data_IF_296660434286
#
_entry.id   IF_296660434286
#
_cell.length_a   1.000
_cell.length_b   1.000
_cell.length_c   1.000
_cell.angle_alpha   90.00
_cell.angle_beta   90.00
_cell.angle_gamma   90.00
#
_symmetry.space_group_name_H-M   'P 1'
#
loop_
_entity.id
_entity.type
_entity.pdbx_description
1 polymer ?
#
# COMPACT_ATOMS: atom_id res chain seq x y z
N UNK A 1 14.45 -12.56 10.08
CA UNK A 1 14.37 -11.33 10.73
C UNK A 1 13.30 -11.56 11.99
N UNK A 2 13.03 -10.99 13.06
CA UNK A 2 11.81 -11.40 14.37
C UNK A 2 10.95 -11.85 13.43
N UNK A 3 10.37 -12.86 14.34
CA UNK A 3 9.10 -13.59 14.13
C UNK A 3 8.22 -12.54 14.87
N UNK A 4 6.66 -12.28 14.46
CA UNK A 4 5.86 -11.43 14.94
C UNK A 4 4.84 -11.84 14.88
N UNK A 5 3.63 -11.88 16.32
CA UNK A 5 2.27 -12.01 16.07
C UNK A 5 1.23 -11.06 15.45
N UNK A 6 0.86 -11.01 13.87
CA UNK A 6 0.15 -9.66 13.33
C UNK A 6 -1.12 -10.76 13.69
N UNK A 7 -2.31 -9.57 14.40
CA UNK A 7 -3.38 -10.32 14.55
C UNK A 7 -4.43 -9.56 12.84
N UNK A 8 -3.97 -8.86 12.16
CA UNK A 8 -4.83 -8.48 11.16
C UNK A 8 -4.98 -9.67 9.92
N UNK A 9 -3.69 -10.49 10.37
CA UNK A 9 -3.61 -11.59 9.56
C UNK A 9 -3.73 -13.00 9.91
N UNK A 10 -3.93 -13.02 11.53
CA UNK A 10 -4.20 -14.03 12.06
C UNK A 10 -3.33 -15.51 12.31
N UNK A 11 -1.90 -14.68 12.15
CA UNK A 11 -0.30 -15.40 12.12
C UNK A 11 0.45 -14.62 12.51
N UNK A 12 1.71 -15.97 13.18
CA UNK A 12 3.06 -15.61 12.86
C UNK A 12 3.72 -14.96 11.48
N UNK A 13 4.47 -13.68 11.56
CA UNK A 13 5.08 -13.35 10.34
C UNK A 13 6.68 -13.42 10.75
N UNK A 14 7.44 -13.15 9.40
CA UNK A 14 8.55 -12.46 9.26
C UNK A 14 8.69 -10.71 9.56
N UNK A 15 8.96 -10.09 10.22
CA UNK A 15 9.06 -8.16 9.97
C UNK A 15 10.45 -8.06 10.48
N UNK A 16 11.03 -6.92 10.06
CA UNK A 16 12.20 -6.17 9.98
C UNK A 16 12.53 -5.92 11.51
N UNK A 17 11.23 -5.59 12.34
CA UNK A 17 11.17 -4.83 13.56
C UNK A 17 10.82 -5.89 14.38
N UNK A 18 11.47 -5.80 16.24
CA UNK A 18 10.24 -7.11 16.86
C UNK A 18 9.45 -6.42 16.87
N UNK A 19 8.47 -6.40 18.19
CA UNK A 19 7.11 -6.85 18.31
C UNK A 19 7.15 -5.60 19.23
N UNK A 20 5.85 -4.99 19.17
CA UNK A 20 5.89 -3.78 19.80
C UNK A 20 4.47 -3.27 19.80
N UNK A 21 4.06 -2.78 21.43
CA UNK A 21 2.22 -2.82 21.68
C UNK A 21 2.72 -1.57 22.38
N UNK A 22 2.47 -0.84 22.26
CA UNK A 22 2.23 0.74 22.67
C UNK A 22 0.93 1.04 23.33
N UNK A 23 1.08 1.30 24.74
CA UNK A 23 -0.14 1.60 25.59
C UNK A 23 -1.28 2.56 24.71
N UNK A 24 -0.55 3.65 23.68
CA UNK A 24 -1.71 4.36 22.82
C UNK A 24 -1.01 4.31 21.54
N UNK A 25 -1.60 4.65 20.74
CA UNK A 25 -1.31 4.16 18.83
C UNK A 25 -1.97 5.57 18.69
N UNK A 26 -1.51 6.54 17.73
CA UNK A 26 -2.48 7.63 17.22
C UNK A 26 -2.82 7.48 15.99
N UNK A 27 -4.53 7.01 15.47
CA UNK A 27 -5.20 6.79 14.60
C UNK A 27 -6.05 7.80 13.67
N UNK A 28 -6.10 7.39 12.58
CA UNK A 28 -6.34 8.25 11.32
C UNK A 28 -7.71 7.62 10.92
N UNK A 29 -9.10 7.93 10.54
CA UNK A 29 -10.34 7.83 10.17
C UNK A 29 -10.47 8.69 8.92
N UNK A 30 -10.05 8.21 7.68
CA UNK A 30 -10.89 8.96 6.46
C UNK A 30 -12.45 8.58 5.86
N UNK A 31 -13.13 9.37 5.93
CA UNK A 31 -14.84 9.07 5.79
C UNK A 31 -14.58 9.20 4.01
N UNK A 32 -14.45 8.24 3.05
CA UNK A 32 -14.78 8.55 1.23
C UNK A 32 -15.89 9.11 0.85
N UNK A 33 -17.11 8.71 1.88
CA UNK A 33 -18.10 9.42 1.59
C UNK A 33 -18.46 10.54 1.58
N UNK A 34 -17.49 11.21 1.89
CA UNK A 34 -17.16 12.58 2.21
C UNK A 34 -16.04 13.35 1.73
N UNK A 35 -14.88 12.50 1.23
CA UNK A 35 -14.09 13.06 0.44
C UNK A 35 -14.23 13.38 -0.98
N UNK A 36 -14.04 14.71 -1.47
CA UNK A 36 -14.20 15.59 -2.51
C UNK A 36 -12.98 15.95 -3.55
N UNK A 37 -11.97 15.36 -3.26
CA UNK A 37 -10.78 15.09 -3.76
C UNK A 37 -9.82 16.69 -3.80
N UNK A 38 -10.04 17.32 -3.05
CA UNK A 38 -10.01 18.62 -3.43
C UNK A 38 -8.38 18.85 -3.54
N UNK A 39 -7.55 17.80 -2.59
CA UNK A 39 -6.23 18.10 -2.46
C UNK A 39 -6.11 18.93 -1.33
N UNK A 40 -7.26 19.82 -0.33
CA UNK A 40 -6.44 20.63 0.30
C UNK A 40 -5.47 20.37 1.44
N UNK A 41 -5.13 18.77 2.01
CA UNK A 41 -4.81 17.73 3.12
C UNK A 41 -3.15 17.74 2.15
N UNK A 42 -3.27 17.36 1.17
CA UNK A 42 -1.91 17.26 0.23
C UNK A 42 -1.20 18.59 0.16
N UNK A 43 -1.90 19.60 -0.16
CA UNK A 43 -0.81 20.80 -0.04
C UNK A 43 -0.75 21.60 1.23
N UNK A 44 -1.55 21.28 2.23
CA UNK A 44 -1.39 21.57 3.91
C UNK A 44 -0.13 20.90 4.26
N UNK A 45 0.57 19.60 3.79
CA UNK A 45 1.29 19.14 4.66
C UNK A 45 2.55 19.07 3.74
N UNK A 46 2.27 19.66 2.29
CA UNK A 46 3.40 20.31 1.54
C UNK A 46 4.51 20.93 1.94
N UNK A 47 3.33 21.97 2.28
CA UNK A 47 4.26 23.60 2.97
C UNK A 47 4.26 23.69 4.09
N UNK A 48 4.15 22.56 4.83
CA UNK A 48 4.36 22.63 6.25
C UNK A 48 5.96 22.20 6.34
N UNK A 49 6.24 20.66 5.69
CA UNK A 49 6.77 20.16 6.06
C UNK A 49 7.93 19.73 4.82
N UNK A 50 7.67 19.11 3.72
CA UNK A 50 8.33 18.62 2.43
C UNK A 50 8.48 20.33 1.43
N UNK A 51 8.36 21.34 1.72
CA UNK A 51 8.89 22.63 0.84
C UNK A 51 10.23 22.37 0.76
N UNK A 52 11.18 22.29 0.90
CA UNK A 52 12.69 22.63 1.06
C UNK A 52 13.29 21.50 0.13
N UNK A 53 14.40 22.13 -0.54
CA UNK A 53 14.94 21.50 -1.76
C UNK A 53 15.09 20.32 -1.79
N UNK A 54 15.48 19.48 -2.29
CA UNK A 54 15.30 18.02 -2.54
C UNK A 54 14.50 17.44 -1.99
N UNK A 55 13.62 17.96 -1.26
CA UNK A 55 11.82 17.50 -0.78
C UNK A 55 11.04 17.87 -2.42
N UNK A 56 11.39 17.82 -3.23
CA UNK A 56 10.39 18.54 -4.46
C UNK A 56 9.00 17.67 -4.72
N UNK A 57 9.90 16.26 -4.94
CA UNK A 57 8.77 15.03 -5.21
C UNK A 57 8.56 14.32 -3.86
N UNK A 58 8.58 14.56 -2.27
CA UNK A 58 8.08 14.06 -1.32
C UNK A 58 6.86 14.83 -1.11
N UNK A 59 6.01 13.50 -1.34
CA UNK A 59 4.19 14.03 -0.87
C UNK A 59 3.95 13.04 -0.02
N UNK A 60 4.12 13.14 1.12
CA UNK A 60 3.61 12.67 2.68
C UNK A 60 2.31 12.24 2.87
N UNK A 61 1.49 13.18 2.70
CA UNK A 61 -0.15 12.98 1.98
C UNK A 61 -0.41 13.65 0.89
N UNK A 62 -0.82 12.56 0.07
CA UNK A 62 -1.72 13.06 -1.41
C UNK A 62 -2.86 12.30 -1.63
N UNK A 63 -3.62 12.81 -2.56
CA UNK A 63 -4.85 12.07 -2.75
C UNK A 63 -5.28 11.63 -4.08
N UNK A 64 -5.30 10.10 -3.91
CA UNK A 64 -4.91 9.54 -5.81
C UNK A 64 -6.84 8.98 -6.07
N UNK A 65 -7.04 9.42 -7.06
CA UNK A 65 -8.22 9.11 -8.17
C UNK A 65 -8.17 7.66 -8.52
N UNK A 66 -9.10 6.80 -8.19
CA UNK A 66 -8.98 5.41 -8.36
C UNK A 66 -9.97 4.71 -9.57
N UNK A 67 -10.11 3.86 -10.38
CA UNK A 67 -8.70 2.78 -10.77
C UNK A 67 -7.55 3.32 -11.06
N UNK A 68 -7.72 4.14 -11.62
CA UNK A 68 -6.26 4.49 -12.22
C UNK A 68 -5.43 5.99 -11.56
N UNK A 69 -4.21 6.25 -11.51
CA UNK A 69 -3.76 7.58 -10.58
C UNK A 69 -2.78 6.60 -9.61
N UNK A 70 -1.68 6.85 -9.13
CA UNK A 70 -0.87 6.61 -7.83
C UNK A 70 0.35 6.75 -7.86
N UNK A 71 1.05 6.91 -6.51
CA UNK A 71 1.93 8.01 -6.06
C UNK A 71 3.07 7.27 -5.57
N UNK A 72 4.12 6.79 -6.06
CA UNK A 72 4.55 6.80 -7.80
C UNK A 72 3.73 5.85 -8.36
N UNK A 73 3.71 6.38 -9.58
CA UNK A 73 2.65 5.27 -10.59
C UNK A 73 2.69 4.59 -10.53
N UNK A 74 1.46 3.34 -10.73
CA UNK A 74 0.84 2.52 -10.35
C UNK A 74 1.99 1.49 -9.17
N UNK A 75 2.10 2.28 -8.11
CA UNK A 75 3.04 1.37 -6.84
C UNK A 75 2.44 0.52 -6.41
N UNK A 76 1.74 0.52 -6.33
CA UNK A 76 0.14 -0.70 -5.18
C UNK A 76 0.11 -1.94 -6.31
N UNK A 77 -0.27 -1.71 -7.83
CA UNK A 77 -0.43 -2.80 -8.68
C UNK A 77 0.93 -3.51 -9.08
N UNK A 78 1.75 -2.58 -9.07
CA UNK A 78 3.11 -3.22 -9.88
C UNK A 78 3.73 -4.35 -8.13
N UNK A 79 3.88 -3.53 -7.03
CA UNK A 79 4.19 -4.05 -5.68
C UNK A 79 3.47 -5.77 -5.88
N UNK A 80 1.93 -5.65 -5.95
CA UNK A 80 0.94 -6.75 -6.24
C UNK A 80 1.77 -7.80 -6.74
N UNK A 81 2.10 -7.23 -8.37
CA UNK A 81 2.18 -7.80 -9.02
C UNK A 81 3.67 -8.96 -8.66
N UNK A 82 4.91 -7.83 -8.28
CA UNK A 82 6.00 -8.61 -7.78
C UNK A 82 5.69 -9.74 -6.71
N UNK A 83 4.63 -9.22 -5.75
CA UNK A 83 4.46 -10.31 -4.75
C UNK A 83 3.80 -11.76 -5.64
N UNK A 84 2.49 -11.16 -6.48
CA UNK A 84 2.46 -12.65 -7.11
C UNK A 84 3.08 -13.67 -8.14
N UNK A 85 4.23 -13.12 -8.61
CA UNK A 85 5.41 -13.63 -8.93
C UNK A 85 6.58 -14.13 -8.07
N UNK A 86 6.64 -13.99 -7.23
CA UNK A 86 7.09 -14.23 -5.95
C UNK A 86 6.61 -15.57 -5.68
N UNK A 87 5.19 -15.69 -5.43
CA UNK A 87 3.74 -16.66 -4.35
C UNK A 87 2.78 -16.28 -5.25
N UNK A 88 2.99 -17.26 -6.50
CA UNK A 88 1.91 -16.97 -7.23
C UNK A 88 0.59 -18.36 -6.79
N UNK A 89 -0.60 -17.76 -7.13
CA UNK A 89 -1.64 -17.60 -6.61
C UNK A 89 -2.01 -18.17 -5.11
N UNK A 90 -0.47 -17.81 -4.40
CA UNK A 90 -0.86 -18.12 -2.48
C UNK A 90 -0.56 -17.15 -1.41
N UNK A 91 -1.96 -16.28 -2.44
CA UNK A 91 -2.16 -15.21 -0.83
C UNK A 91 -4.04 -15.62 -1.12
N UNK A 92 -4.12 -16.62 0.19
CA UNK A 92 -5.51 -17.75 -0.08
C UNK A 92 -5.79 -17.02 1.79
N UNK A 93 -6.80 -16.63 1.65
CA UNK A 93 -7.41 -16.46 3.20
C UNK A 93 -8.25 -17.42 3.65
N UNK A 94 -8.14 -18.07 5.26
CA UNK A 94 -8.88 -19.27 5.71
C UNK A 94 -9.62 -18.51 6.84
N UNK A 95 -11.29 -18.87 6.50
CA UNK A 95 -12.02 -18.40 7.72
C UNK A 95 -12.49 -19.35 8.02
N UNK A 96 -12.49 -19.97 9.51
CA UNK A 96 -12.96 -20.64 10.78
C UNK A 96 -14.19 -20.27 11.21
N UNK A 97 -15.49 -20.23 10.58
CA UNK A 97 -16.82 -20.04 11.62
C UNK A 97 -17.11 -20.49 12.71
N UNK A 98 -16.24 -21.03 13.23
CA UNK A 98 -16.45 -22.08 14.45
C UNK A 98 -15.77 -20.69 15.59
N UNK A 99 -14.31 -20.04 14.90
CA UNK A 99 -13.47 -19.07 15.84
C UNK A 99 -14.05 -17.67 15.05
N UNK A 100 -14.62 -17.33 14.40
CA UNK A 100 -14.90 -16.18 13.74
C UNK A 100 -15.12 -14.89 15.08
N UNK A 101 -15.15 -15.08 16.32
CA UNK A 101 -15.57 -14.16 17.04
C UNK A 101 -13.88 -14.06 18.21
N UNK A 102 -13.29 -14.97 17.57
CA UNK A 102 -11.79 -14.50 18.07
C UNK A 102 -10.65 -14.21 17.24
N UNK A 103 -11.10 -14.50 15.78
CA UNK A 103 -9.98 -14.23 14.46
C UNK A 103 -11.33 -14.10 13.50
N UNK A 104 -11.97 -12.57 13.62
CA UNK A 104 -12.78 -11.66 12.47
C UNK A 104 -12.30 -11.99 10.93
N UNK A 105 -10.94 -11.60 10.99
CA UNK A 105 -10.53 -11.78 9.53
C UNK A 105 -10.00 -12.71 8.90
N UNK A 106 -10.02 -13.68 9.95
CA UNK A 106 -9.21 -15.48 9.23
C UNK A 106 -7.67 -15.23 9.57
N UNK A 107 -7.15 -16.20 8.68
CA UNK A 107 -5.98 -16.55 8.79
C UNK A 107 -5.46 -16.25 6.93
N UNK A 108 -4.68 -15.70 6.89
CA UNK A 108 -3.67 -15.85 5.51
C UNK A 108 -2.64 -16.51 5.52
N UNK A 109 -2.47 -17.73 4.89
CA UNK A 109 -1.69 -18.13 3.71
C UNK A 109 -1.51 -17.58 2.80
N UNK A 110 -0.29 -16.66 3.26
CA UNK A 110 0.91 -16.05 2.16
C UNK A 110 1.55 -14.97 2.45
N UNK A 111 2.29 -14.35 1.21
CA UNK A 111 3.47 -13.91 1.95
C UNK A 111 3.31 -12.39 2.40
N UNK A 112 3.98 -11.79 3.47
CA UNK A 112 4.01 -10.57 2.96
C UNK A 112 5.04 -9.89 2.00
N UNK A 113 5.25 -8.48 2.15
CA UNK A 113 5.93 -7.74 1.37
C UNK A 113 7.68 -7.93 2.30
N UNK A 114 7.35 -8.43 3.21
CA UNK A 114 8.95 -8.46 4.19
C UNK A 114 9.13 -10.21 3.89
N UNK A 115 8.20 -10.75 3.88
CA UNK A 115 8.89 -12.13 4.03
C UNK A 115 9.31 -12.56 2.25
N UNK A 116 8.49 -12.34 1.47
CA UNK A 116 8.41 -12.36 0.26
C UNK A 116 9.88 -11.69 -0.57
N UNK A 117 10.58 -10.59 0.59
CA UNK A 117 11.68 -10.13 0.47
C UNK A 117 13.20 -10.72 0.50
N UNK A 118 12.84 -12.01 1.93
CA UNK A 118 14.15 -13.02 1.97
C UNK A 118 14.18 -13.82 1.03
N UNK A 119 13.60 -14.18 0.23
CA UNK A 119 13.73 -14.99 -1.34
C UNK A 119 14.40 -14.24 -2.83
N UNK A 120 13.97 -13.05 -2.44
CA UNK A 120 14.44 -11.58 -3.46
C UNK A 120 15.55 -11.14 -3.47
N UNK A 121 16.89 -11.37 -3.49
CA UNK A 121 17.54 -10.28 -3.92
C UNK A 121 17.86 -10.01 -5.25
N UNK A 122 17.42 -9.08 -5.16
CA UNK A 122 17.34 -8.10 -6.42
C UNK A 122 19.21 -7.83 -6.47
N UNK A 123 19.00 -7.00 -7.93
CA UNK A 123 20.80 -7.25 -8.42
C UNK A 123 20.96 -5.79 -7.50
N UNK A 124 20.36 -5.27 -6.45
CA UNK A 124 21.35 -4.45 -5.42
C UNK A 124 21.65 -4.77 -4.13
N UNK A 125 21.70 -5.77 -3.65
CA UNK A 125 21.71 -6.68 -2.33
C UNK A 125 20.59 -6.91 -1.62
N UNK A 126 20.30 -7.13 -0.51
CA UNK A 126 19.19 -7.51 0.64
C UNK A 126 18.62 -6.43 0.79
N UNK A 127 17.12 -6.56 0.81
CA UNK A 127 15.98 -5.46 1.13
C UNK A 127 15.39 -6.10 2.17
N UNK A 128 14.85 -5.16 3.17
CA UNK A 128 14.07 -4.79 4.18
C UNK A 128 12.62 -5.57 3.43
N UNK A 129 12.18 -4.92 2.36
CA UNK A 129 11.18 -6.11 1.65
C UNK A 129 11.08 -5.06 0.16
N UNK A 130 10.68 -6.13 -0.72
CA UNK A 130 10.00 -6.24 -1.76
C UNK A 130 9.44 -4.94 -2.68
N UNK A 131 10.27 -4.56 -3.72
CA UNK A 131 10.09 -3.62 -4.21
C UNK A 131 10.88 -2.80 -5.44
N UNK A 132 10.21 -1.97 -6.02
CA UNK A 132 11.30 -1.16 -7.23
C UNK A 132 11.27 -0.28 -6.54
N UNK A 133 12.58 0.77 -7.75
CA UNK A 133 13.02 1.56 -7.84
C UNK A 133 11.93 2.35 -8.82
N UNK A 134 11.17 3.44 -8.75
CA UNK A 134 10.35 3.98 -9.62
C UNK A 134 11.23 4.66 -10.90
N UNK A 135 11.08 4.57 -12.33
CA UNK A 135 11.48 5.68 -12.84
C UNK A 135 11.60 7.61 -12.55
N UNK A 136 12.25 7.76 -13.24
CA UNK A 136 11.62 9.61 -13.25
C UNK A 136 10.54 10.20 -13.84
N UNK A 137 10.29 9.48 -14.96
CA UNK A 137 8.50 10.01 -14.99
C UNK A 137 7.78 9.47 -14.27
N UNK A 138 7.72 8.21 -12.90
CA UNK A 138 7.06 7.53 -12.70
C UNK A 138 7.44 8.89 -11.06
N UNK A 139 8.11 9.18 -10.90
CA UNK A 139 8.49 10.02 -9.93
C UNK A 139 7.85 11.87 -10.02
N UNK A 140 8.06 11.84 -11.35
CA UNK A 140 7.59 13.22 -12.01
C UNK A 140 6.31 14.25 -10.68
N UNK A 141 5.25 13.30 -11.04
CA UNK A 141 4.45 14.18 -10.21
C UNK A 141 3.05 13.64 -9.63
N UNK A 142 2.54 13.77 -8.71
CA UNK A 142 1.35 12.84 -8.38
C UNK A 142 -0.07 13.14 -9.47
N UNK A 143 -1.34 12.99 -8.83
CA UNK A 143 -2.49 13.34 -9.43
C UNK A 143 -2.55 13.43 -11.32
N UNK A 144 -1.57 12.33 -11.69
CA UNK A 144 -1.89 12.14 -13.24
C UNK A 144 -3.28 11.42 -13.08
N UNK A 145 -4.18 11.79 -14.12
CA UNK A 145 -5.29 10.98 -14.35
C UNK A 145 -6.28 11.46 -13.64
N UNK A 146 -6.00 12.23 -12.63
CA UNK A 146 -6.95 13.03 -11.60
C UNK A 146 -8.63 13.20 -11.89
N UNK A 147 -8.98 12.48 -11.86
CA UNK A 147 -10.76 13.15 -12.29
C UNK A 147 -11.25 13.02 -13.97
N UNK A 148 -10.36 11.79 -14.60
CA UNK A 148 -9.69 11.62 -16.30
C UNK A 148 -10.66 10.24 -16.29
N UNK A 149 -12.09 10.72 -16.67
CA UNK A 149 -13.15 9.51 -17.38
C UNK A 149 -12.23 8.75 -18.15
N UNK A 150 -12.20 7.30 -17.75
CA UNK A 150 -11.53 6.70 -18.56
C UNK A 150 -12.48 5.26 -19.22
N UNK A 151 -13.85 5.46 -18.78
CA UNK A 151 -14.58 4.61 -19.31
C UNK A 151 -14.76 4.81 -21.17
N UNK A 152 -15.48 3.52 -21.70
CA UNK A 152 -15.87 3.54 -22.71
C UNK A 152 -17.24 4.34 -23.08
N UNK A 153 -17.60 4.94 -24.26
CA UNK A 153 -18.38 6.14 -23.84
C UNK A 153 -19.38 5.36 -23.74
N UNK A 154 -20.86 5.90 -23.16
CA UNK A 154 -22.01 4.88 -22.55
C UNK A 154 -22.62 5.37 -23.96
N UNK A 155 -22.87 3.80 -24.40
CA UNK A 155 -23.93 3.49 -25.88
C UNK A 155 -25.14 3.53 -25.75
N UNK A 156 -25.46 4.31 -24.48
CA UNK A 156 -27.46 4.15 -24.35
C UNK A 156 -28.01 3.17 -24.26
N UNK A 157 -27.53 1.63 -24.19
CA UNK A 157 -27.88 0.65 -23.94
C UNK A 157 -27.91 0.22 -22.09
N UNK A 158 -28.74 0.44 -21.43
CA UNK A 158 -28.47 -0.82 -20.15
C UNK A 158 -29.00 -2.50 -20.37
#
# INVERSE_FOLDING_TARGET
MPEVYNWQLGRNMNYPYEDRHPEWQFAFVFNINRCINCQTCTMACKSTWTFSKGQEHMWWNNVETKPFGGYPRYWDVKLLSLLEEINPEGQNWYLDKETEHENPYGELDGKTIFEAAEGYAGMEGPKAAIGYLPTAQEWESPNVHEEVAQGKAWNGTA
#
